data_IF_778639646145
#
_entry.id   IF_778639646145
#
_cell.length_a   1.000
_cell.length_b   1.000
_cell.length_c   1.000
_cell.angle_alpha   90.00
_cell.angle_beta   90.00
_cell.angle_gamma   90.00
#
_symmetry.space_group_name_H-M   'P 1'
#
loop_
_entity.id
_entity.type
_entity.pdbx_description
1 polymer ?
#
# COMPACT_ATOMS: atom_id res chain seq x y z
N UNK A 1 -6.64 -12.02 -14.48
CA UNK A 1 -5.78 -11.20 -13.82
C UNK A 1 -4.87 -10.82 -12.73
N UNK A 2 -3.51 -10.34 -13.06
CA UNK A 2 -2.11 -10.63 -12.54
C UNK A 2 -2.90 -9.78 -11.61
N UNK A 3 -3.30 -8.63 -11.35
CA UNK A 3 -3.04 -8.00 -9.74
C UNK A 3 -4.16 -8.87 -8.79
N UNK A 4 -5.27 -9.31 -9.21
CA UNK A 4 -6.04 -9.86 -8.32
C UNK A 4 -5.68 -11.06 -7.79
N UNK A 5 -4.85 -12.06 -8.75
CA UNK A 5 -4.00 -12.75 -8.10
C UNK A 5 -2.94 -12.69 -7.21
N UNK A 6 -2.17 -11.70 -7.29
CA UNK A 6 -1.10 -10.91 -6.56
C UNK A 6 -1.36 -10.82 -4.97
N UNK A 7 -2.92 -9.92 -5.23
CA UNK A 7 -3.28 -9.63 -4.34
C UNK A 7 -4.19 -11.05 -3.21
N UNK A 8 -4.60 -11.49 -4.17
CA UNK A 8 -5.07 -12.75 -3.18
C UNK A 8 -3.31 -13.67 -2.60
N UNK A 9 -2.16 -13.99 -3.62
CA UNK A 9 -1.58 -14.12 -2.49
C UNK A 9 -0.81 -13.57 -1.47
N UNK A 10 -0.80 -12.10 -1.44
CA UNK A 10 -0.66 -11.53 -0.78
C UNK A 10 -1.36 -11.56 1.06
N UNK A 11 -2.27 -11.65 0.65
CA UNK A 11 -2.98 -11.70 1.53
C UNK A 11 -2.98 -13.19 2.38
N UNK A 12 -3.11 -15.09 1.75
CA UNK A 12 -2.66 -15.64 1.96
C UNK A 12 -1.00 -15.70 2.58
N UNK A 13 -0.21 -15.44 2.13
CA UNK A 13 1.08 -15.30 2.09
C UNK A 13 0.92 -14.43 3.93
N UNK A 14 0.50 -13.48 3.97
CA UNK A 14 0.37 -13.05 4.98
C UNK A 14 0.32 -13.37 6.34
N UNK A 15 -1.62 -14.02 6.24
CA UNK A 15 -2.03 -14.94 6.94
C UNK A 15 -1.05 -16.24 7.63
N UNK A 16 -0.58 -17.09 6.40
CA UNK A 16 0.04 -18.10 6.68
C UNK A 16 1.40 -17.66 7.44
N UNK A 17 2.06 -16.51 7.11
CA UNK A 17 3.62 -16.35 8.15
C UNK A 17 3.30 -15.66 9.20
N UNK A 18 2.03 -15.54 9.51
CA UNK A 18 1.16 -14.56 10.82
C UNK A 18 1.68 -15.87 11.88
N UNK A 19 0.68 -17.24 11.04
CA UNK A 19 0.51 -18.08 11.97
C UNK A 19 1.79 -19.02 12.28
N UNK A 20 2.57 -19.40 11.11
CA UNK A 20 3.98 -19.63 11.39
C UNK A 20 4.63 -18.48 12.97
N UNK A 21 4.66 -17.65 12.91
CA UNK A 21 5.46 -16.37 13.60
C UNK A 21 4.86 -16.10 15.13
N UNK A 22 3.53 -16.29 14.76
CA UNK A 22 2.85 -15.70 15.86
C UNK A 22 2.88 -16.47 17.27
N UNK A 23 3.24 -17.85 17.05
CA UNK A 23 3.81 -18.75 18.32
C UNK A 23 5.61 -18.13 19.07
N UNK A 24 6.04 -16.91 18.08
CA UNK A 24 7.75 -16.44 18.16
C UNK A 24 7.42 -15.45 19.05
N UNK A 25 6.10 -14.63 19.04
CA UNK A 25 5.94 -13.96 19.60
C UNK A 25 6.44 -12.72 18.15
N UNK A 26 6.33 -13.39 17.08
CA UNK A 26 6.57 -12.05 15.89
C UNK A 26 5.22 -12.04 15.21
N UNK A 27 5.13 -10.51 14.77
CA UNK A 27 4.03 -10.33 14.28
C UNK A 27 4.79 -9.89 12.35
N UNK A 28 3.35 -10.46 11.35
CA UNK A 28 3.83 -10.09 10.40
C UNK A 28 2.36 -10.08 9.43
N UNK A 29 2.74 -8.36 9.32
CA UNK A 29 1.87 -7.56 8.33
C UNK A 29 2.68 -7.09 7.25
N UNK A 30 1.15 -7.15 6.21
CA UNK A 30 1.92 -6.32 4.93
C UNK A 30 1.34 -4.81 4.48
N UNK A 31 2.14 -4.03 3.83
CA UNK A 31 1.82 -3.17 3.29
C UNK A 31 1.95 -2.79 2.13
N UNK A 32 0.39 -2.60 1.49
CA UNK A 32 0.66 -2.26 0.20
C UNK A 32 0.57 -0.97 -0.42
N UNK A 33 1.47 -0.44 -0.69
CA UNK A 33 1.23 1.36 -1.22
C UNK A 33 0.34 1.43 -2.42
N UNK A 34 -0.32 2.83 -2.91
CA UNK A 34 -0.90 2.90 -3.97
C UNK A 34 0.77 3.34 -4.80
N UNK A 35 -0.23 4.02 -5.48
CA UNK A 35 0.99 5.41 -6.63
C UNK A 35 1.46 6.70 -5.62
N UNK A 36 2.35 6.49 -5.30
CA UNK A 36 3.44 7.90 -4.31
C UNK A 36 4.49 8.63 -5.36
N UNK A 37 4.60 9.54 -4.97
CA UNK A 37 4.69 10.79 -5.99
C UNK A 37 5.90 11.62 -4.81
N UNK A 38 7.32 11.24 -5.73
CA UNK A 38 8.60 11.88 -4.73
C UNK A 38 9.57 12.20 -6.06
N UNK A 39 10.10 13.89 -4.97
CA UNK A 39 11.03 13.72 -5.71
C UNK A 39 12.20 13.39 -6.05
N UNK A 40 12.33 12.91 -7.77
CA UNK A 40 13.61 11.96 -8.32
C UNK A 40 12.95 10.59 -8.71
N UNK A 41 11.32 10.48 -8.28
CA UNK A 41 10.44 9.29 -8.67
C UNK A 41 9.96 9.48 -10.19
N UNK A 42 9.41 7.93 -10.62
CA UNK A 42 9.30 7.56 -11.93
C UNK A 42 8.02 9.24 -11.86
N UNK A 43 7.19 8.72 -11.18
CA UNK A 43 6.36 9.63 -11.63
C UNK A 43 5.66 10.74 -11.39
N UNK A 44 6.83 11.77 -11.24
CA UNK A 44 7.45 13.22 -10.92
C UNK A 44 7.61 13.20 -12.63
N UNK A 45 8.52 12.70 -13.22
CA UNK A 45 8.62 12.93 -14.56
C UNK A 45 7.83 12.26 -15.35
N UNK A 46 6.95 11.22 -15.10
CA UNK A 46 5.63 11.02 -15.65
C UNK A 46 4.54 12.11 -15.65
N UNK A 47 4.35 12.80 -14.96
CA UNK A 47 3.72 14.16 -14.91
C UNK A 47 3.82 15.17 -15.57
N UNK A 48 5.27 15.39 -15.33
CA UNK A 48 6.09 16.64 -16.17
C UNK A 48 5.90 16.45 -17.49
N UNK A 49 6.04 15.51 -18.11
CA UNK A 49 5.60 15.06 -19.55
C UNK A 49 4.39 15.54 -20.28
N UNK A 50 3.29 15.16 -19.29
CA UNK A 50 2.02 15.53 -19.74
C UNK A 50 1.15 15.47 -18.59
N UNK A 51 1.40 17.09 -17.63
CA UNK A 51 0.66 16.86 -16.29
C UNK A 51 -0.72 16.53 -16.64
N UNK A 52 -1.82 17.34 -17.93
CA UNK A 52 -3.04 16.96 -17.88
C UNK A 52 -3.61 15.61 -17.91
N UNK A 53 -2.74 15.15 -18.85
CA UNK A 53 -3.12 13.40 -18.75
C UNK A 53 -3.38 12.93 -17.99
N UNK A 54 -2.08 12.71 -17.05
CA UNK A 54 -2.05 12.07 -15.66
C UNK A 54 -2.77 12.89 -14.64
N UNK A 55 -3.12 13.97 -14.32
CA UNK A 55 -4.18 14.58 -13.52
C UNK A 55 -5.64 14.01 -13.69
N UNK A 56 -5.76 13.98 -15.09
CA UNK A 56 -7.06 12.89 -15.23
C UNK A 56 -7.37 11.49 -15.05
N UNK A 57 -6.11 11.29 -15.09
CA UNK A 57 -5.86 9.64 -14.73
C UNK A 57 -5.91 9.13 -13.51
N UNK A 58 -5.14 10.10 -12.55
CA UNK A 58 -5.57 10.20 -10.95
C UNK A 58 -7.07 10.34 -10.62
N UNK A 59 -7.41 11.08 -11.33
CA UNK A 59 -8.83 11.74 -10.51
C UNK A 59 -9.87 10.18 -10.38
N UNK A 60 -9.71 9.65 -12.22
CA UNK A 60 -10.17 8.62 -12.59
C UNK A 60 -10.22 6.91 -11.88
N UNK A 61 -8.85 7.17 -11.30
CA UNK A 61 -8.08 5.68 -11.00
C UNK A 61 -8.60 5.60 -9.30
N UNK A 62 -7.95 6.80 -8.85
CA UNK A 62 -7.90 7.20 -6.96
C UNK A 62 -9.08 7.88 -6.50
N UNK A 63 -10.07 7.04 -5.77
CA UNK A 63 -11.01 7.82 -5.08
C UNK A 63 -10.60 9.29 -4.62
N UNK A 64 -9.74 8.97 -3.84
CA UNK A 64 -9.05 10.44 -3.19
C UNK A 64 -8.60 11.54 -4.18
N UNK A 65 -8.41 10.71 -5.57
CA UNK A 65 -8.26 12.00 -6.45
C UNK A 65 -7.04 12.23 -6.06
N UNK A 66 -5.80 12.14 -5.73
CA UNK A 66 -4.36 12.68 -5.86
C UNK A 66 -3.38 11.34 -5.76
N UNK A 67 -1.81 11.32 -5.53
CA UNK A 67 -1.10 10.46 -5.01
C UNK A 67 -0.95 10.75 -3.91
N UNK A 68 -0.19 9.46 -3.50
CA UNK A 68 0.23 9.93 -1.88
C UNK A 68 1.66 10.12 -1.84
N UNK A 69 1.86 10.55 -0.49
CA UNK A 69 3.05 10.95 -0.36
C UNK A 69 3.91 9.86 0.36
N UNK A 70 5.66 10.15 0.18
CA UNK A 70 6.52 8.95 1.29
C UNK A 70 5.65 8.71 2.83
N UNK A 71 5.30 10.06 3.17
CA UNK A 71 5.23 9.81 4.84
C UNK A 71 3.77 9.15 5.06
N UNK A 72 2.83 9.05 3.75
CA UNK A 72 1.57 9.00 3.89
C UNK A 72 1.38 7.50 4.31
N UNK A 73 2.52 6.79 3.38
CA UNK A 73 3.15 5.59 3.56
C UNK A 73 3.99 4.89 5.21
N UNK A 74 4.67 5.83 5.11
CA UNK A 74 5.37 5.50 6.19
C UNK A 74 4.88 5.58 7.45
N UNK A 75 3.45 6.77 7.50
CA UNK A 75 3.14 6.96 8.94
C UNK A 75 2.41 5.25 9.62
N UNK A 76 1.62 4.71 8.77
CA UNK A 76 0.97 3.84 8.84
C UNK A 76 2.30 2.01 8.59
N UNK A 77 3.22 2.27 8.04
CA UNK A 77 4.18 1.58 8.03
C UNK A 77 4.96 1.44 9.84
N UNK A 78 4.64 2.59 10.45
CA UNK A 78 5.61 2.83 11.33
C UNK A 78 4.31 2.03 12.99
N UNK A 79 3.19 2.68 12.50
CA UNK A 79 1.78 2.32 12.90
C UNK A 79 2.15 0.27 13.14
N UNK A 80 2.03 -0.28 11.81
CA UNK A 80 2.27 -1.50 12.60
C UNK A 80 3.31 -1.97 13.04
N UNK A 81 4.68 -1.43 13.02
CA UNK A 81 5.35 -1.79 13.54
C UNK A 81 5.56 -1.32 15.55
N UNK A 82 4.78 -0.46 15.87
CA UNK A 82 4.35 -0.14 17.04
C UNK A 82 4.11 -0.91 17.82
N UNK A 83 4.15 -0.75 19.14
CA UNK A 83 3.43 -1.73 19.77
C UNK A 83 2.04 -1.32 20.07
N UNK A 84 1.86 -0.12 19.76
CA UNK A 84 0.07 -0.13 20.01
C UNK A 84 -0.43 -1.29 18.78
N UNK A 85 0.08 -1.51 18.08
CA UNK A 85 -0.61 -2.47 16.95
C UNK A 85 -0.11 -3.92 17.32
N UNK A 86 -0.10 -4.27 18.81
CA UNK A 86 0.42 -5.50 19.62
C UNK A 86 -0.39 -6.52 19.05
N UNK A 87 -1.45 -6.56 18.65
CA UNK A 87 -2.74 -7.58 18.67
C UNK A 87 -2.85 -7.93 17.11
N UNK A 88 -2.28 -7.02 16.04
CA UNK A 88 -2.27 -7.05 14.49
C UNK A 88 -1.71 -7.40 13.94
N UNK A 89 -1.56 -8.82 13.45
CA UNK A 89 -1.16 -9.61 12.62
C UNK A 89 -1.71 -10.26 11.44
N UNK A 90 -0.53 -10.98 10.54
CA UNK A 90 -1.25 -11.22 9.23
C UNK A 90 -2.65 -10.48 8.52
N UNK A 91 -2.72 -9.24 8.81
CA UNK A 91 -3.08 -7.99 7.88
C UNK A 91 -2.21 -7.78 6.54
N UNK A 92 -3.27 -7.32 5.44
CA UNK A 92 -2.88 -6.45 4.27
C UNK A 92 -3.67 -4.84 4.56
N UNK A 93 -2.44 -4.14 4.50
CA UNK A 93 -3.08 -2.70 5.05
C UNK A 93 -2.94 -2.08 3.50
N UNK A 94 -4.17 -1.66 2.83
CA UNK A 94 -3.82 -1.33 1.78
C UNK A 94 -3.67 0.71 2.30
N UNK A 95 -2.75 1.07 1.08
CA UNK A 95 -2.34 2.62 1.12
C UNK A 95 -2.90 3.55 -0.04
N UNK A 96 -3.94 3.46 -0.33
CA UNK A 96 -3.68 3.28 -1.92
C UNK A 96 -4.61 4.67 -2.26
N UNK A 97 -5.15 5.48 -1.55
CA UNK A 97 -6.30 6.25 -1.75
C UNK A 97 -7.52 5.86 -1.89
N UNK A 98 -7.65 4.66 -2.16
CA UNK A 98 -9.38 3.80 -2.70
C UNK A 98 -8.77 3.38 -3.76
N UNK A 99 -7.81 3.15 -4.41
CA UNK A 99 -7.93 2.81 -5.89
C UNK A 99 -7.92 1.19 -6.08
N UNK A 100 -8.01 0.14 -4.92
CA UNK A 100 -8.44 -0.91 -5.03
C UNK A 100 -9.45 -1.55 -5.11
N UNK A 101 -10.26 -2.53 -5.68
CA UNK A 101 -11.35 -2.30 -6.01
C UNK A 101 -11.73 -3.54 -5.65
N UNK A 102 -11.08 -4.06 -4.84
CA UNK A 102 -11.58 -5.55 -4.38
C UNK A 102 -10.50 -6.33 -3.14
#
# INVERSE_FOLDING_TARGET
MPYGVAKAGMNHMSKELARIAGPMGVRVNTLAPGNVIFPGGDWEERIRSDPAMWQEWIGREVPLRRFGTPGEIGIPAAFLLSPIAAFLTGAVLQVDGGQIRG
#
